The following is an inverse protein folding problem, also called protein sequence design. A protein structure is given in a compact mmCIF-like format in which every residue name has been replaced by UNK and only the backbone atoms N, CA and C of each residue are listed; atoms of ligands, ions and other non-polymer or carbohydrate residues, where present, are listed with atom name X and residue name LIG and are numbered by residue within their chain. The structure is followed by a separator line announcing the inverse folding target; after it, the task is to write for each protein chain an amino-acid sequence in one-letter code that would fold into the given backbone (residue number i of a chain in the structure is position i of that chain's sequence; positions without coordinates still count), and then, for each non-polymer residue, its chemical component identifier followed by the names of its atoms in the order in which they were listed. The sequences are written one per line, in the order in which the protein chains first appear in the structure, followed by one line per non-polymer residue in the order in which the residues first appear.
data_IF_494519201599
#
_entry.id   IF_494519201599
#
_cell.length_a   1.000
_cell.length_b   1.000
_cell.length_c   1.000
_cell.angle_alpha   90.00
_cell.angle_beta   90.00
_cell.angle_gamma   90.00
#
_symmetry.space_group_name_H-M   'P 1'
#
loop_
_entity.id
_entity.type
_entity.pdbx_description
1 polymer ?
#
# COMPACT_ATOMS: atom_id res chain seq x y z
N UNK A 1 22.37 17.32 10.26
CA UNK A 1 22.34 16.01 11.21
C UNK A 1 22.00 16.47 12.52
N UNK A 2 22.30 17.32 13.32
CA UNK A 2 22.01 17.41 14.36
C UNK A 2 20.16 18.21 14.61
N UNK A 3 19.69 18.55 13.50
CA UNK A 3 18.58 19.33 13.29
C UNK A 3 17.64 18.28 12.43
N UNK A 4 18.42 17.24 12.08
CA UNK A 4 17.50 16.34 11.10
C UNK A 4 16.80 15.12 12.42
N UNK A 5 17.69 14.80 13.24
CA UNK A 5 17.53 13.95 14.32
C UNK A 5 16.17 14.63 15.18
N UNK A 6 16.86 16.09 15.87
CA UNK A 6 15.51 16.49 16.53
C UNK A 6 14.66 16.58 15.75
N UNK A 7 14.11 17.25 14.86
CA UNK A 7 12.91 16.55 13.65
C UNK A 7 12.57 15.49 13.49
N UNK A 8 12.79 14.41 13.24
CA UNK A 8 12.80 12.91 13.69
C UNK A 8 12.56 12.99 15.18
N UNK A 9 12.74 13.17 15.90
CA UNK A 9 11.99 13.07 17.36
C UNK A 9 10.92 13.69 17.45
N UNK A 10 10.94 15.17 16.91
CA UNK A 10 9.76 16.39 17.27
C UNK A 10 8.41 15.44 16.55
N UNK A 11 8.67 14.68 15.01
CA UNK A 11 7.46 13.86 14.14
C UNK A 11 7.29 12.91 15.04
N UNK A 12 7.81 11.67 15.81
CA UNK A 12 7.72 11.15 16.55
C UNK A 12 6.95 11.14 18.03
N UNK A 13 7.25 12.46 18.39
CA UNK A 13 6.38 12.65 19.52
C UNK A 13 4.39 13.31 19.06
N UNK A 14 4.58 13.83 18.25
CA UNK A 14 3.36 14.00 17.61
C UNK A 14 2.70 13.35 17.07
N UNK A 15 3.47 11.91 16.51
CA UNK A 15 2.58 10.69 16.13
C UNK A 15 2.26 9.82 17.75
N UNK A 16 2.78 9.69 18.64
CA UNK A 16 2.36 9.47 19.78
C UNK A 16 1.10 9.76 20.02
N UNK A 17 1.57 11.20 20.45
CA UNK A 17 0.46 12.23 21.06
C UNK A 17 -0.60 11.66 20.28
N UNK A 18 -0.75 11.74 18.37
CA UNK A 18 -1.89 12.02 18.37
C UNK A 18 -2.38 10.19 18.12
N UNK A 19 -1.41 9.27 18.43
CA UNK A 19 -2.47 7.76 17.68
C UNK A 19 -2.60 7.81 19.59
N UNK A 20 -1.90 8.43 20.61
CA UNK A 20 -3.12 8.39 21.72
C UNK A 20 -4.50 8.67 21.65
N UNK A 21 -4.38 10.16 21.24
CA UNK A 21 -5.88 11.01 21.05
C UNK A 21 -6.58 10.16 20.46
N UNK A 22 -6.49 9.89 18.91
CA UNK A 22 -7.17 9.17 17.78
C UNK A 22 -7.71 7.62 18.45
N UNK A 23 -6.86 7.09 19.46
CA UNK A 23 -7.09 6.14 20.22
C UNK A 23 -8.98 5.96 21.20
N UNK A 24 -8.20 7.45 22.39
CA UNK A 24 -9.37 7.78 22.86
C UNK A 24 -10.95 8.10 22.23
N UNK A 25 -10.61 9.06 20.87
CA UNK A 25 -11.60 9.17 20.14
C UNK A 25 -12.46 7.96 19.58
N UNK A 26 -11.93 7.04 19.51
CA UNK A 26 -12.48 5.62 18.30
C UNK A 26 -12.28 6.14 17.03
N UNK A 27 -11.34 7.06 16.52
CA UNK A 27 -11.39 7.25 15.18
C UNK A 27 -10.12 6.46 14.78
N UNK A 28 -9.64 6.42 13.27
CA UNK A 28 -8.57 5.71 12.88
C UNK A 28 -7.41 6.70 12.47
N UNK A 29 -5.94 5.93 13.36
CA UNK A 29 -5.04 7.29 13.71
C UNK A 29 -4.29 7.87 12.40
N UNK A 30 -5.05 7.39 11.28
CA UNK A 30 -4.33 7.84 10.06
C UNK A 30 -4.44 8.82 9.82
N UNK A 31 -6.18 9.32 10.31
CA UNK A 31 -6.95 10.49 9.76
C UNK A 31 -6.15 11.29 10.77
N UNK A 32 -5.86 11.20 12.69
CA UNK A 32 -5.51 12.23 12.99
C UNK A 32 -4.17 12.24 12.53
N UNK A 33 -3.10 11.52 12.00
CA UNK A 33 -1.34 11.89 11.46
C UNK A 33 -1.92 12.97 10.38
N UNK A 34 -2.72 12.73 9.34
CA UNK A 34 -2.97 14.01 8.00
C UNK A 34 -3.69 15.15 8.82
N UNK A 35 -4.33 15.25 9.53
CA UNK A 35 -4.55 16.45 10.45
C UNK A 35 -3.62 16.89 11.15
N UNK A 36 -3.16 16.11 11.21
CA UNK A 36 -1.54 16.81 12.96
C UNK A 36 -0.76 17.33 11.75
N UNK A 37 -0.29 16.65 10.19
CA UNK A 37 0.46 17.60 9.53
C UNK A 37 0.37 18.53 8.76
N UNK A 38 -1.24 18.64 8.46
CA UNK A 38 -1.67 19.50 7.99
C UNK A 38 -1.93 21.10 9.00
N UNK A 39 -1.94 20.79 10.37
CA UNK A 39 -1.47 21.52 11.35
C UNK A 39 -0.20 22.31 11.31
N UNK A 40 0.54 21.28 11.29
CA UNK A 40 2.28 21.47 11.62
C UNK A 40 2.50 22.55 10.48
N UNK A 41 1.72 22.25 9.02
CA UNK A 41 1.82 23.60 8.19
C UNK A 41 1.63 25.11 8.67
N UNK A 42 0.10 25.06 9.04
CA UNK A 42 -1.18 25.98 9.39
C UNK A 42 -0.05 26.95 10.08
N UNK A 43 0.44 26.17 11.38
CA UNK A 43 1.06 26.48 12.39
C UNK A 43 2.57 27.25 12.19
N UNK A 44 3.42 26.74 10.88
CA UNK A 44 4.05 27.71 10.06
C UNK A 44 5.41 27.14 10.85
N UNK A 45 5.38 25.65 11.05
CA UNK A 45 6.34 24.73 12.19
C UNK A 45 7.16 24.00 10.61
N UNK A 46 8.75 24.36 10.38
CA UNK A 46 9.78 24.37 9.16
C UNK A 46 9.81 22.56 9.81
N UNK A 47 9.27 22.08 8.83
CA UNK A 47 9.59 20.54 8.68
C UNK A 47 10.50 20.68 7.34
N UNK A 48 11.37 20.41 7.56
CA UNK A 48 12.76 20.24 6.40
C UNK A 48 12.56 18.73 5.85
N UNK A 49 11.31 17.79 6.22
CA UNK A 49 11.43 16.41 5.75
C UNK A 49 10.41 17.02 4.77
N UNK A 50 10.93 16.54 3.35
CA UNK A 50 9.83 16.70 2.53
C UNK A 50 9.48 15.02 1.90
N UNK A 51 8.19 14.41 1.50
CA UNK A 51 7.92 13.33 1.27
C UNK A 51 8.58 13.40 -0.41
N UNK A 52 9.28 12.24 -0.39
CA UNK A 52 10.15 11.93 -1.91
C UNK A 52 9.49 10.45 -2.14
N UNK A 53 9.89 10.04 -3.67
CA UNK A 53 9.71 8.93 -3.77
C UNK A 53 10.91 8.31 -3.57
N UNK A 54 11.99 8.55 -3.15
CA UNK A 54 13.22 7.83 -2.29
C UNK A 54 12.76 7.70 -0.69
N UNK A 55 12.19 8.39 0.09
CA UNK A 55 11.97 7.97 1.30
C UNK A 55 10.79 7.33 1.39
N UNK A 56 9.79 7.50 0.22
CA UNK A 56 8.41 6.02 0.48
C UNK A 56 9.06 4.91 0.04
N UNK A 57 9.86 4.89 -1.22
CA UNK A 57 10.27 3.63 -1.77
C UNK A 57 11.31 2.85 -0.92
N UNK A 58 12.96 3.30 -0.54
CA UNK A 58 13.74 2.96 -0.34
C UNK A 58 13.69 2.57 1.23
N UNK A 59 13.01 3.54 2.00
CA UNK A 59 12.59 3.78 3.89
C UNK A 59 11.57 3.01 4.54
N UNK A 60 10.11 3.44 3.65
CA UNK A 60 9.33 3.07 4.33
C UNK A 60 8.44 2.31 3.77
N UNK A 61 8.32 1.70 2.29
CA UNK A 61 7.99 0.80 1.39
C UNK A 61 8.22 -0.91 1.75
N UNK A 62 9.60 -0.99 2.14
CA UNK A 62 9.84 -2.29 2.34
C UNK A 62 9.67 -3.13 3.82
N UNK A 63 9.50 -2.34 4.87
CA UNK A 63 9.37 -2.89 6.03
C UNK A 63 7.48 -2.30 6.17
N UNK A 64 6.87 -1.83 5.72
CA UNK A 64 5.77 -1.63 5.66
C UNK A 64 4.92 -2.78 4.93
N UNK A 65 5.25 -2.93 3.19
CA UNK A 65 4.51 -4.57 2.81
C UNK A 65 5.50 -5.40 3.64
N UNK A 66 6.69 -5.88 4.37
CA UNK A 66 6.92 -6.85 4.82
C UNK A 66 6.44 -7.36 6.08
N UNK A 67 6.08 -6.33 6.92
CA UNK A 67 5.82 -6.42 8.21
C UNK A 67 3.87 -7.06 7.97
N UNK A 68 3.17 -6.70 6.88
CA UNK A 68 1.95 -7.40 6.82
C UNK A 68 2.03 -8.43 6.03
N UNK A 69 2.96 -8.81 4.85
CA UNK A 69 2.99 -10.02 4.88
C UNK A 69 3.62 -11.11 5.98
N UNK A 70 4.27 -10.72 6.87
CA UNK A 70 4.77 -11.57 8.03
C UNK A 70 3.78 -11.97 8.92
N UNK A 71 2.32 -11.30 9.19
CA UNK A 71 0.82 -12.15 9.60
C UNK A 71 0.18 -13.17 8.50
N UNK A 72 0.84 -12.94 7.70
CA UNK A 72 -0.42 -14.00 6.37
C UNK A 72 0.14 -15.49 6.38
N UNK A 73 -1.23 -16.02 6.96
CA UNK A 73 -1.25 -17.50 7.17
C UNK A 73 -0.91 -17.98 5.49
N UNK A 74 0.32 -18.63 5.07
CA UNK A 74 0.33 -19.30 3.67
C UNK A 74 -0.82 -20.44 3.27
N UNK A 75 -1.69 -21.16 4.21
CA UNK A 75 -2.27 -21.88 3.96
C UNK A 75 -3.56 -21.57 3.72
N UNK A 76 -4.04 -20.43 4.45
CA UNK A 76 -4.93 -19.25 4.29
C UNK A 76 -5.15 -18.61 2.78
N UNK A 77 -4.04 -17.97 2.61
CA UNK A 77 -3.78 -17.44 1.44
C UNK A 77 -3.68 -17.80 -0.14
N UNK A 78 -2.87 -18.94 0.30
CA UNK A 78 -2.65 -19.95 -1.12
C UNK A 78 -3.96 -20.68 -1.56
N UNK A 79 -5.21 -21.00 -0.75
CA UNK A 79 -6.61 -21.20 -0.61
C UNK A 79 -7.42 -19.51 -1.98
N UNK A 80 -6.52 -18.89 -1.23
CA UNK A 80 -7.53 -17.40 -1.63
C UNK A 80 -6.88 -17.04 -2.70
N UNK A 81 -5.34 -17.75 -3.23
CA UNK A 81 -4.75 -16.99 -4.65
C UNK A 81 -5.37 -16.97 -5.88
N UNK A 82 -6.55 -17.95 -6.55
CA UNK A 82 -7.50 -17.69 -7.25
C UNK A 82 -7.80 -16.10 -7.22
N UNK A 83 -8.41 -15.89 -6.39
CA UNK A 83 -9.43 -14.77 -6.09
C UNK A 83 -8.41 -13.53 -5.93
N UNK A 84 -7.56 -13.61 -4.94
CA UNK A 84 -6.51 -12.31 -4.71
C UNK A 84 -5.37 -12.05 -5.99
N UNK A 85 -5.21 -12.96 -6.49
CA UNK A 85 -4.21 -12.87 -7.76
C UNK A 85 -5.39 -12.35 -9.32
N UNK A 86 -6.66 -12.96 -9.51
CA UNK A 86 -7.13 -12.07 -10.37
C UNK A 86 -7.98 -10.59 -10.34
N UNK A 87 -8.21 -10.48 -8.59
CA UNK A 87 -8.32 -8.77 -8.03
C UNK A 87 -7.01 -7.91 -8.35
N UNK A 88 -5.50 -8.42 -8.02
CA UNK A 88 -4.72 -7.84 -8.10
C UNK A 88 -4.38 -7.99 -9.52
N UNK A 89 -4.49 -8.30 -10.38
CA UNK A 89 -4.02 -8.12 -11.62
C UNK A 89 -5.04 -7.64 -12.72
N UNK A 90 -6.01 -8.34 -12.91
CA UNK A 90 -6.89 -8.19 -13.84
C UNK A 90 -7.93 -6.78 -13.20
N UNK A 91 -8.12 -7.03 -11.88
CA UNK A 91 -9.08 -5.81 -11.08
C UNK A 91 -8.10 -4.62 -11.33
N UNK A 92 -6.84 -4.76 -11.41
CA UNK A 92 -5.92 -3.58 -11.08
C UNK A 92 -6.01 -2.88 -12.62
N UNK A 93 -5.93 -3.61 -13.58
CA UNK A 93 -5.78 -3.26 -15.43
C UNK A 93 -7.27 -2.35 -15.64
N UNK A 94 -8.49 -3.34 -14.73
CA UNK A 94 -10.14 -2.96 -15.31
C UNK A 94 -10.26 -1.40 -14.55
N UNK A 95 -9.27 -1.06 -12.87
CA UNK A 95 -9.56 0.12 -12.64
C UNK A 95 -8.94 1.16 -13.06
N UNK A 96 -7.70 0.92 -13.27
CA UNK A 96 -6.85 2.10 -13.99
C UNK A 96 -7.35 2.09 -15.82
N UNK A 97 -7.97 1.11 -16.26
CA UNK A 97 -8.53 1.35 -17.68
C UNK A 97 -9.58 2.36 -17.37
N UNK A 98 -10.78 2.31 -16.56
CA UNK A 98 -11.86 2.77 -16.31
C UNK A 98 -11.87 4.28 -15.53
N UNK A 99 -10.45 4.33 -15.05
CA UNK A 99 -9.90 5.69 -14.43
C UNK A 99 -9.22 6.65 -15.76
N UNK A 100 -8.81 6.08 -16.74
CA UNK A 100 -7.77 6.53 -17.75
C UNK A 100 -9.10 7.40 -18.60
N UNK A 101 -9.71 5.97 -19.42
CA UNK A 101 -10.84 6.51 -20.37
C UNK A 101 -12.06 7.56 -19.74
N UNK A 102 -12.02 7.53 -18.24
CA UNK A 102 -13.03 8.45 -18.10
C UNK A 102 -12.14 9.94 -17.73
N UNK A 103 -10.85 10.04 -17.21
CA UNK A 103 -9.97 10.83 -17.20
C UNK A 103 -9.83 11.54 -18.92
N UNK A 104 -9.41 10.89 -19.83
CA UNK A 104 -9.92 11.38 -21.05
C UNK A 104 -10.91 11.94 -21.53
N UNK A 105 -11.68 11.34 -21.64
CA UNK A 105 -12.85 11.72 -22.08
C UNK A 105 -13.54 12.78 -21.19
N UNK A 106 -13.69 12.60 -20.16
CA UNK A 106 -14.39 13.66 -19.16
C UNK A 106 -13.56 15.24 -19.18
N UNK A 107 -12.20 15.39 -19.25
CA UNK A 107 -11.48 15.89 -19.01
C UNK A 107 -10.57 16.70 -19.74
N UNK A 108 -10.69 16.00 -20.97
CA UNK A 108 -9.69 16.15 -22.29
C UNK A 108 -8.09 15.76 -22.08
N UNK A 109 -7.81 15.22 -21.37
CA UNK A 109 -6.73 14.65 -20.69
C UNK A 109 -5.99 13.88 -22.14
N UNK A 110 -4.45 13.90 -22.78
CA UNK A 110 -3.75 12.86 -23.29
C UNK A 110 -3.61 11.73 -22.61
N UNK A 111 -3.65 10.98 -23.66
CA UNK A 111 -3.78 9.14 -22.97
C UNK A 111 -2.51 9.35 -22.33
N UNK A 112 -1.43 9.44 -22.75
CA UNK A 112 -0.59 9.87 -21.37
C UNK A 112 -0.44 9.86 -20.06
N UNK A 113 -0.81 10.58 -20.16
CA UNK A 113 -1.27 11.08 -18.77
C UNK A 113 -2.73 10.51 -18.18
N UNK A 114 -3.07 10.56 -18.84
CA UNK A 114 -4.70 9.64 -18.09
C UNK A 114 -4.35 7.58 -18.02
N UNK A 115 -3.56 7.35 -18.68
CA UNK A 115 -2.95 6.21 -18.52
C UNK A 115 -2.11 5.79 -16.95
N UNK A 116 -0.86 7.05 -17.09
CA UNK A 116 -0.08 7.01 -16.18
C UNK A 116 -1.15 7.49 -14.75
N UNK A 117 -1.91 8.41 -14.77
CA UNK A 117 -2.76 8.46 -13.61
C UNK A 117 -3.89 7.32 -13.34
N UNK A 118 -4.42 6.74 -13.94
CA UNK A 118 -5.14 5.27 -13.99
C UNK A 118 -4.41 4.08 -13.16
N UNK A 119 -3.00 3.99 -13.66
CA UNK A 119 -1.97 3.38 -13.16
C UNK A 119 -1.68 3.51 -11.63
N UNK A 120 -1.34 4.49 -11.17
CA UNK A 120 -0.85 5.14 -9.93
C UNK A 120 -1.73 5.15 -9.13
N UNK A 121 -2.87 5.64 -9.43
CA UNK A 121 -4.05 5.45 -8.41
C UNK A 121 -4.90 4.91 -8.27
N UNK A 122 -4.75 3.29 -9.07
CA UNK A 122 -5.26 1.53 -9.01
C UNK A 122 -4.43 0.89 -7.66
N UNK A 123 -3.47 1.64 -6.81
CA UNK A 123 -2.54 1.09 -5.98
C UNK A 123 -3.56 1.36 -4.91
N UNK A 124 -4.02 0.22 -3.60
CA UNK A 124 -4.53 0.66 -2.51
C UNK A 124 -3.67 0.46 -1.60
N UNK A 125 -3.91 0.82 -0.48
CA UNK A 125 -3.66 1.00 1.12
C UNK A 125 -4.68 0.33 1.98
N UNK A 126 -4.15 -0.70 2.58
CA UNK A 126 -5.00 -1.26 3.57
C UNK A 126 -4.56 -0.71 5.23
N UNK A 127 -4.18 0.01 5.41
CA UNK A 127 -3.75 0.51 6.34
C UNK A 127 -4.40 0.49 7.66
N UNK A 128 -5.30 1.61 6.88
CA UNK A 128 -6.79 2.20 8.12
C UNK A 128 -7.40 1.02 8.37
N UNK A 129 -7.84 0.14 6.97
CA UNK A 129 -8.98 -0.54 7.33
C UNK A 129 -8.82 -1.49 8.55
N UNK A 130 -6.96 -2.06 8.22
CA UNK A 130 -6.84 -3.06 8.91
C UNK A 130 -6.73 -2.90 10.35
N UNK A 131 -6.27 -1.30 10.89
CA UNK A 131 -6.04 -0.83 12.05
C UNK A 131 -7.35 -0.86 12.47
N UNK A 132 -8.53 -0.77 11.75
CA UNK A 132 -9.98 -0.85 12.06
C UNK A 132 -10.17 -2.03 12.09
N UNK A 133 -9.70 -3.17 12.10
CA UNK A 133 -9.88 -4.63 11.78
C UNK A 133 -9.41 -5.11 13.47
N UNK A 134 -8.04 -5.08 13.89
CA UNK A 134 -7.46 -5.38 14.96
C UNK A 134 -8.06 -4.63 16.00
N UNK A 135 -8.51 -3.51 15.79
CA UNK A 135 -9.43 -2.73 17.03
C UNK A 135 -10.19 -3.75 17.54
N UNK A 136 -11.36 -3.80 16.55
CA UNK A 136 -13.04 -4.04 16.10
C UNK A 136 -12.65 -5.70 16.01
N UNK A 137 -11.68 -6.40 16.27
CA UNK A 137 -11.44 -7.79 16.13
C UNK A 137 -11.68 -8.77 14.96
N UNK A 138 -11.82 -8.08 13.87
CA UNK A 138 -12.11 -8.43 12.45
C UNK A 138 -10.87 -9.75 12.27
N UNK A 139 -11.62 -11.12 12.58
CA UNK A 139 -10.49 -11.70 11.86
C UNK A 139 -11.09 -13.02 10.75
N UNK A 140 -10.22 -14.04 9.97
CA UNK A 140 -10.50 -14.75 9.33
C UNK A 140 -10.25 -14.44 7.70
N UNK A 141 -11.08 -14.85 6.82
CA UNK A 141 -10.87 -14.71 5.00
C UNK A 141 -11.17 -13.56 4.92
N UNK A 142 -11.88 -12.27 5.39
CA UNK A 142 -12.30 -11.01 4.93
C UNK A 142 -11.05 -10.55 5.42
N UNK A 143 -10.43 -10.54 6.51
CA UNK A 143 -9.08 -9.30 7.12
C UNK A 143 -8.04 -10.30 5.64
N UNK A 144 -7.49 -11.18 5.59
CA UNK A 144 -6.70 -12.26 4.35
C UNK A 144 -6.81 -11.47 3.39
N UNK A 145 -8.37 -11.42 2.87
CA UNK A 145 -9.07 -10.86 1.06
C UNK A 145 -8.02 -9.35 1.22
N UNK A 146 -8.61 -8.40 2.04
CA UNK A 146 -8.18 -7.01 1.93
C UNK A 146 -6.27 -6.74 2.23
N UNK A 147 -5.99 -7.62 3.37
CA UNK A 147 -4.37 -7.41 3.40
C UNK A 147 -3.60 -7.65 2.29
N UNK A 148 -4.22 -9.32 1.76
CA UNK A 148 -3.02 -9.81 0.48
C UNK A 148 -3.61 -8.99 -0.38
N UNK A 149 -4.67 -8.71 -1.19
CA UNK A 149 -5.11 -8.10 -2.12
C UNK A 149 -4.74 -6.97 -2.26
N UNK A 150 -4.58 -6.12 -1.37
CA UNK A 150 -4.01 -4.96 -1.51
C UNK A 150 -2.17 -4.99 -1.81
N UNK A 151 -1.62 -5.66 -0.72
CA UNK A 151 -0.15 -6.21 -0.99
C UNK A 151 0.47 -6.56 -2.95
N UNK A 152 -1.02 -7.31 -3.02
CA UNK A 152 -0.51 -7.82 -4.20
C UNK A 152 -0.54 -6.68 -5.28
N UNK A 153 -1.42 -6.22 -5.27
CA UNK A 153 -2.06 -5.09 -6.12
C UNK A 153 -0.62 -3.96 -6.26
N UNK A 154 -0.04 -3.26 -4.76
CA UNK A 154 0.31 -2.49 -4.99
C UNK A 154 1.71 -3.16 -5.76
N UNK A 155 2.30 -4.52 -5.53
CA UNK A 155 3.38 -4.75 -6.58
C UNK A 155 2.74 -4.65 -8.26
N UNK A 156 1.44 -5.18 -8.32
CA UNK A 156 1.16 -5.45 -9.74
C UNK A 156 1.34 -4.10 -10.29
N UNK A 157 0.54 -2.56 -9.80
CA UNK A 157 0.28 -1.40 -9.38
C UNK A 157 1.72 -0.65 -10.35
N UNK A 158 2.54 -1.03 -8.83
CA UNK A 158 4.25 -0.62 -9.31
C UNK A 158 5.08 -1.10 -10.53
N UNK A 159 4.97 -2.26 -10.98
CA UNK A 159 5.18 -3.02 -12.04
C UNK A 159 4.66 -2.31 -13.36
N UNK A 160 3.34 -2.27 -13.43
CA UNK A 160 2.38 -1.51 -14.63
C UNK A 160 3.05 -0.07 -14.74
N UNK A 161 3.09 0.49 -13.71
CA UNK A 161 3.53 2.08 -13.65
C UNK A 161 4.92 2.15 -14.57
N UNK A 162 6.24 1.00 -13.83
CA UNK A 162 7.29 1.17 -14.98
C UNK A 162 7.15 1.38 -16.09
N UNK A 163 6.17 -0.17 -16.48
CA UNK A 163 5.76 -0.24 -17.82
C UNK A 163 5.23 0.59 -18.77
N UNK A 164 4.12 1.54 -18.03
CA UNK A 164 3.38 2.61 -19.00
C UNK A 164 4.79 3.87 -19.10
N UNK A 165 5.21 3.97 -18.28
CA UNK A 165 6.59 4.68 -18.59
C UNK A 165 7.17 5.07 -19.32
N UNK A 166 7.74 3.15 -19.52
CA UNK A 166 8.56 2.88 -20.84
C UNK A 166 7.95 2.87 -22.24
N UNK A 167 6.67 2.49 -22.39
CA UNK A 167 5.77 2.84 -23.46
C UNK A 167 6.22 4.15 -24.16
N UNK A 168 5.82 5.31 -23.02
CA UNK A 168 5.84 6.59 -22.97
C UNK A 168 7.07 7.24 -23.55
N UNK A 169 7.95 6.13 -23.62
CA UNK A 169 9.28 6.61 -23.62
C UNK A 169 9.52 6.49 -25.16
N UNK A 170 8.68 6.14 -26.03
CA UNK A 170 8.75 5.44 -26.99
C UNK A 170 9.88 4.28 -27.01
N UNK A 171 9.83 3.30 -26.28
CA UNK A 171 10.20 2.14 -26.35
C UNK A 171 8.91 0.84 -27.09
N UNK A 172 8.93 0.72 -28.41
CA UNK A 172 8.63 0.18 -29.51
C UNK A 172 8.78 -1.10 -28.97
N UNK A 173 7.42 -1.28 -27.75
CA UNK A 173 7.08 -2.60 -26.96
C UNK A 173 5.60 -2.89 -27.80
N UNK A 174 5.22 -4.29 -28.34
CA UNK A 174 4.79 -5.00 -28.41
C UNK A 174 3.96 -5.59 -26.81
N UNK A 175 2.54 -5.97 -27.93
CA UNK A 175 1.88 -6.31 -26.14
C UNK A 175 2.47 -7.72 -25.94
N UNK A 176 2.73 -8.48 -26.43
CA UNK A 176 4.04 -9.56 -25.89
C UNK A 176 4.75 -9.36 -25.41
N UNK A 177 6.05 -8.27 -25.77
CA UNK A 177 7.11 -8.28 -24.80
C UNK A 177 6.81 -7.67 -23.51
N UNK A 178 5.59 -6.56 -23.78
CA UNK A 178 5.12 -5.86 -22.48
C UNK A 178 4.71 -7.39 -21.42
N UNK A 179 3.83 -7.94 -21.71
CA UNK A 179 3.25 -9.11 -20.65
C UNK A 179 4.44 -9.62 -20.31
N UNK A 180 5.55 -10.39 -21.23
CA UNK A 180 6.49 -10.82 -20.80
C UNK A 180 7.34 -10.15 -19.69
N UNK A 181 7.87 -8.46 -20.14
CA UNK A 181 8.07 -7.69 -18.80
C UNK A 181 7.55 -7.63 -17.72
N UNK A 182 5.98 -7.47 -17.67
CA UNK A 182 5.23 -7.54 -16.83
C UNK A 182 5.44 -9.13 -15.92
N UNK A 183 5.71 -10.28 -16.49
CA UNK A 183 5.41 -11.47 -15.73
C UNK A 183 7.44 -11.69 -15.28
N UNK A 184 8.35 -11.67 -15.83
CA UNK A 184 9.20 -11.17 -15.56
C UNK A 184 10.12 -10.63 -14.45
N UNK A 185 9.52 -9.11 -14.80
CA UNK A 185 9.46 -8.21 -13.18
C UNK A 185 8.78 -8.88 -11.90
N UNK A 186 7.64 -9.71 -11.92
CA UNK A 186 6.76 -9.89 -11.38
C UNK A 186 7.35 -11.31 -10.50
N UNK A 187 7.86 -12.35 -11.63
CA UNK A 187 8.35 -13.55 -10.73
C UNK A 187 9.53 -13.38 -10.36
N UNK A 188 10.53 -12.24 -10.62
CA UNK A 188 12.18 -12.12 -10.34
C UNK A 188 11.93 -11.26 -8.91
N UNK A 189 11.26 -10.55 -8.84
CA UNK A 189 11.07 -10.08 -7.16
C UNK A 189 10.65 -11.09 -6.67
N UNK A 190 9.77 -11.52 -6.86
CA UNK A 190 9.15 -12.85 -5.75
C UNK A 190 10.06 -14.01 -5.60
N UNK A 191 10.81 -14.93 -6.51
CA UNK A 191 11.86 -15.31 -6.50
C UNK A 191 12.56 -14.99 -5.52
N UNK A 192 13.34 -13.78 -5.83
CA UNK A 192 14.69 -13.24 -5.09
C UNK A 192 13.79 -12.66 -3.92
N UNK A 193 12.93 -12.61 -3.05
CA UNK A 193 12.37 -12.06 -2.03
C UNK A 193 12.08 -13.38 -1.19
N UNK A 194 11.54 -14.77 -1.88
CA UNK A 194 11.48 -16.37 -1.20
C UNK A 194 13.09 -16.77 -0.97
N UNK A 195 14.02 -16.47 -2.33
CA UNK A 195 15.32 -16.75 -1.87
C UNK A 195 16.10 -16.25 -0.35
N UNK A 196 15.78 -14.87 -0.28
CA UNK A 196 16.36 -14.28 0.66
C UNK A 196 15.79 -14.47 2.11
N UNK A 197 14.33 -15.16 2.02
CA UNK A 197 13.55 -15.19 3.21
C UNK A 197 14.21 -16.22 3.40
N UNK A 198 14.29 -17.20 2.76
CA UNK A 198 15.04 -19.14 3.24
C UNK A 198 16.09 -18.59 3.57
N UNK A 199 17.26 -17.88 3.31
CA UNK A 199 18.92 -18.18 3.42
C UNK A 199 18.68 -16.81 4.48
N UNK A 200 18.11 -15.84 4.96
CA UNK A 200 18.07 -15.51 6.31
C UNK A 200 17.33 -15.99 7.33
N UNK A 201 16.37 -17.22 7.26
CA UNK A 201 15.69 -17.80 7.96
C UNK A 201 16.33 -18.93 8.75
N UNK A 202 17.61 -19.50 7.34
CA UNK A 202 17.98 -20.41 7.70
C UNK A 202 19.66 -19.90 8.45
N UNK A 203 20.15 -18.80 8.24
CA UNK A 203 20.70 -18.03 9.12
C UNK A 203 20.48 -17.94 10.59
N UNK A 204 19.69 -17.46 10.75
CA UNK A 204 18.76 -16.85 12.04
C UNK A 204 18.74 -17.85 12.75
N UNK A 205 18.03 -19.70 12.26
CA UNK A 205 17.70 -20.73 12.79
C UNK A 205 20.05 -21.44 13.36
N UNK A 206 20.80 -20.60 13.10
CA UNK A 206 21.84 -21.17 13.66
C UNK A 206 22.32 -19.91 15.06
N UNK A 207 21.62 -19.39 15.88
CA UNK A 207 21.62 -18.65 16.61
C UNK A 207 20.71 -18.76 17.91
N UNK A 208 21.01 -18.59 18.77
CA UNK A 208 19.86 -18.41 19.65
C UNK A 208 20.17 -16.96 20.48
N UNK A 209 20.56 -16.25 19.62
CA UNK A 209 20.54 -14.42 19.81
C UNK A 209 19.37 -14.05 18.92
N UNK A 210 18.19 -13.15 20.20
CA UNK A 210 17.04 -13.06 19.26
C UNK A 210 17.24 -11.74 18.40
N UNK A 211 18.28 -10.96 18.91
CA UNK A 211 18.75 -9.90 18.49
C UNK A 211 19.44 -9.86 16.92
N UNK A 212 20.18 -10.82 16.80
CA UNK A 212 20.78 -11.41 15.34
C UNK A 212 19.67 -11.94 14.58
N UNK A 213 18.70 -12.57 15.09
CA UNK A 213 17.35 -12.96 14.16
C UNK A 213 16.94 -12.07 14.02
N UNK A 214 16.37 -11.01 14.63
CA UNK A 214 15.85 -9.97 14.34
C UNK A 214 16.23 -9.45 12.78
N UNK A 215 18.02 -8.98 13.10
CA UNK A 215 18.60 -8.30 11.76
C UNK A 215 18.54 -9.38 11.00
N UNK A 216 18.52 -10.50 11.02
CA UNK A 216 18.36 -11.01 9.51
C UNK A 216 16.86 -10.78 9.36
N UNK A 217 16.11 -10.43 10.36
CA UNK A 217 14.79 -10.67 9.49
C UNK A 217 14.70 -9.17 8.59
N UNK A 218 15.27 -8.27 9.23
CA UNK A 218 15.68 -7.09 8.73
C UNK A 218 16.41 -7.13 7.06
N UNK A 219 17.27 -8.00 7.69
CA UNK A 219 18.47 -8.03 5.95
C UNK A 219 17.34 -8.73 5.09
N UNK A 220 16.15 -10.06 5.45
CA UNK A 220 15.30 -10.15 4.59
C UNK A 220 14.01 -9.47 4.23
N UNK A 221 13.88 -8.30 4.74
CA UNK A 221 13.08 -7.22 3.96
C UNK A 221 13.41 -5.91 3.07
N UNK A 222 14.50 -5.49 3.89
CA UNK A 222 15.50 -4.14 2.57
C UNK A 222 16.38 -5.39 1.53
N UNK A 223 17.22 -6.16 2.33
CA UNK A 223 17.62 -6.68 1.40
C UNK A 223 17.18 -7.11 0.27
N UNK A 224 15.87 -8.00 0.02
CA UNK A 224 15.29 -8.48 -1.26
C UNK A 224 14.83 -7.57 -1.54
N UNK A 225 14.23 -6.66 -0.91
CA UNK A 225 13.83 -4.85 -1.88
C UNK A 225 15.10 -4.54 -2.57
N UNK A 226 15.95 -4.21 -2.21
CA UNK A 226 17.04 -3.39 -2.58
C UNK A 226 17.90 -4.40 -4.09
N UNK A 227 17.85 -5.95 -3.56
CA UNK A 227 18.52 -6.89 -4.26
C UNK A 227 17.73 -7.01 -6.01
N UNK A 228 16.23 -7.26 -5.91
CA UNK A 228 15.54 -6.49 -6.53
C UNK A 228 15.37 -6.06 -7.48
N UNK A 229 15.11 -4.76 -7.06
CA UNK A 229 15.37 -3.25 -7.56
C UNK A 229 16.75 -3.22 -8.44
N UNK A 230 18.08 -3.57 -8.00
CA UNK A 230 19.12 -3.47 -8.44
C UNK A 230 19.57 -4.34 -9.46
N UNK A 231 18.44 -5.31 -10.10
CA UNK A 231 18.45 -6.18 -11.07
C UNK A 231 16.84 -5.47 -11.94
N UNK A 232 16.20 -4.83 -11.45
CA UNK A 232 15.10 -4.44 -12.07
C UNK A 232 13.33 -5.37 -11.64
N UNK A 233 13.77 -6.02 -11.05
CA UNK A 233 12.29 -6.70 -10.90
C UNK A 233 11.64 -6.04 -9.30
N UNK A 234 10.44 -6.42 -9.02
CA UNK A 234 9.97 -5.85 -8.36
C UNK A 234 10.45 -5.87 -6.85
N UNK A 235 10.56 -4.74 -6.23
CA UNK A 235 11.34 -4.64 -4.64
C UNK A 235 9.92 -4.91 -3.95
N UNK A 236 8.81 -4.13 -4.14
CA UNK A 236 7.51 -4.69 -3.57
C UNK A 236 7.19 -6.25 -3.60
N UNK A 237 7.45 -6.93 -4.60
CA UNK A 237 6.73 -8.34 -4.53
C UNK A 237 7.46 -9.43 -3.81
N UNK A 238 9.08 -8.70 -4.24
CA UNK A 238 10.29 -9.42 -3.11
C UNK A 238 10.25 -9.27 -1.47
N UNK A 239 10.24 -7.99 -0.91
CA UNK A 239 9.52 -7.87 0.21
C UNK A 239 8.76 -8.45 0.87
N UNK A 240 7.30 -8.60 -0.11
CA UNK A 240 6.11 -9.44 0.59
C UNK A 240 6.66 -10.88 0.57
N UNK A 241 7.27 -11.49 -0.85
CA UNK A 241 7.13 -12.86 -0.37
C UNK A 241 8.67 -13.15 0.72
N UNK A 242 9.62 -12.23 1.05
CA UNK A 242 10.11 -12.62 1.77
C UNK A 242 9.81 -12.51 3.45
N UNK A 243 8.67 -11.72 3.36
CA UNK A 243 7.77 -11.72 4.49
C UNK A 243 6.66 -13.02 4.80
N UNK A 244 6.08 -13.10 3.87
CA UNK A 244 5.53 -14.53 3.88
C UNK A 244 6.86 -15.57 4.07
N UNK A 245 7.59 -15.66 3.71
CA UNK A 245 8.43 -17.03 3.90
C UNK A 245 8.89 -16.83 5.63
N UNK A 246 9.66 -15.21 5.90
CA UNK A 246 9.40 -15.49 8.01
C UNK A 246 8.70 -15.48 8.14
N UNK A 247 7.25 -15.27 7.91
CA UNK A 247 6.12 -15.22 8.92
C UNK A 247 5.84 -16.26 8.58
N UNK A 248 5.67 -17.47 7.86
CA UNK A 248 5.38 -18.74 7.90
C UNK A 248 6.01 -19.89 8.60
N UNK A 249 7.25 -19.32 8.95
CA UNK A 249 8.80 -20.06 9.38
C UNK A 249 9.34 -19.61 11.03
N UNK A 250 8.35 -18.65 11.06
CA UNK A 250 8.31 -17.92 12.85
C UNK A 250 7.85 -19.07 13.89
N UNK A 251 6.93 -19.92 13.16
CA UNK A 251 6.20 -20.89 14.04
C UNK A 251 7.20 -21.91 14.47
N UNK A 252 8.22 -22.33 12.99
CA UNK A 252 9.04 -23.10 12.93
C UNK A 252 9.86 -23.02 14.57
N UNK A 253 10.57 -24.47 14.70
CA UNK A 253 11.34 -24.58 15.62
C UNK A 253 13.21 -23.94 15.66
N UNK A 254 12.92 -23.45 14.52
CA UNK A 254 14.02 -22.72 13.73
C UNK A 254 14.35 -21.59 14.57
N UNK A 255 13.63 -20.60 15.03
CA UNK A 255 13.83 -19.67 15.65
C UNK A 255 13.38 -19.40 17.05
N UNK A 256 14.27 -19.34 17.56
CA UNK A 256 14.60 -18.88 19.19
C UNK A 256 12.82 -18.71 20.32
N UNK A 257 12.72 -19.27 21.38
CA UNK A 257 11.60 -18.84 21.82
C UNK A 257 11.19 -17.03 21.91
N UNK A 258 12.47 -16.92 22.83
CA UNK A 258 12.91 -15.32 22.49
C UNK A 258 12.57 -14.67 20.96
N UNK A 259 13.42 -14.69 20.29
CA UNK A 259 12.75 -14.77 18.33
C UNK A 259 11.50 -14.22 18.32
N UNK A 260 10.56 -15.52 18.74
CA UNK A 260 9.72 -15.90 18.66
C UNK A 260 8.20 -14.75 18.56
N UNK A 261 8.75 -13.87 20.11
CA UNK A 261 8.10 -13.28 21.30
C UNK A 261 8.39 -11.66 20.68
N UNK A 262 9.49 -11.75 20.35
CA UNK A 262 10.08 -10.21 20.21
C UNK A 262 9.87 -9.77 18.49
N UNK A 263 9.87 -10.81 17.56
CA UNK A 263 9.75 -10.68 16.56
C UNK A 263 8.79 -9.99 15.67
N UNK A 264 7.13 -10.37 16.31
CA UNK A 264 5.99 -10.03 15.87
C UNK A 264 5.78 -8.54 16.40
N UNK A 265 5.88 -8.02 17.77
CA UNK A 265 6.28 -6.73 18.20
C UNK A 265 7.19 -5.84 17.44
N UNK A 266 8.42 -6.26 17.31
CA UNK A 266 9.38 -5.29 16.58
C UNK A 266 9.16 -4.89 15.03
N UNK A 267 8.17 -5.66 14.40
CA UNK A 267 7.79 -5.41 13.37
C UNK A 267 6.53 -4.63 12.80
N UNK A 268 5.87 -4.57 14.40
CA UNK A 268 4.31 -3.75 14.17
C UNK A 268 4.86 -2.48 14.32
N UNK A 269 6.40 -2.37 15.47
CA UNK A 269 6.91 -1.05 16.10
C UNK A 269 7.44 -0.55 14.74
N UNK A 270 8.61 -1.10 14.01
CA UNK A 270 8.55 -0.31 12.58
C UNK A 270 7.49 0.45 11.91
N UNK A 271 6.85 -0.66 11.39
CA UNK A 271 5.77 -0.43 10.72
C UNK A 271 4.77 0.93 11.23
N UNK A 272 4.59 1.16 12.43
CA UNK A 272 3.62 1.86 13.21
C UNK A 272 4.67 3.30 12.73
N UNK A 273 5.83 3.41 13.32
CA UNK A 273 6.93 4.57 13.09
C UNK A 273 6.74 4.84 11.37
N UNK A 274 7.14 3.77 10.52
CA UNK A 274 7.09 4.52 9.06
C UNK A 274 5.56 4.80 8.58
N UNK A 275 4.32 4.18 8.91
CA UNK A 275 3.08 4.70 8.51
C UNK A 275 2.74 6.01 9.44
N UNK A 276 3.46 6.23 10.18
CA UNK A 276 3.20 7.51 11.56
C UNK A 276 3.76 8.81 10.90
N UNK A 277 5.17 8.48 10.33
CA UNK A 277 6.05 9.07 9.42
C UNK A 277 5.57 10.07 8.10
N UNK A 278 5.07 8.96 6.98
CA UNK A 278 4.49 9.00 6.34
C UNK A 278 3.26 9.49 6.20
N UNK A 279 2.03 9.24 6.82
CA UNK A 279 0.86 10.07 7.05
C UNK A 279 0.91 11.21 7.59
N UNK A 280 2.12 11.66 8.14
CA UNK A 280 2.05 13.32 8.90
C UNK A 280 2.46 13.41 7.80
N UNK A 281 3.54 13.35 7.42
CA UNK A 281 4.28 14.17 5.96
C UNK A 281 3.56 14.22 4.90
N UNK A 282 2.26 13.17 4.56
CA UNK A 282 1.15 13.42 3.47
C UNK A 282 0.65 14.98 4.46
N UNK A 283 -0.17 14.42 5.17
CA UNK A 283 -0.76 15.56 5.53
C UNK A 283 -0.02 17.21 5.39
N UNK A 284 1.33 17.33 6.44
CA UNK A 284 2.13 18.39 5.44
C UNK A 284 1.93 18.72 4.16
N UNK A 285 2.14 18.00 3.14
CA UNK A 285 2.47 18.38 2.18
C UNK A 285 1.33 18.43 0.86
N UNK A 286 0.09 18.00 1.93
CA UNK A 286 -1.41 18.28 1.14
C UNK A 286 -1.84 19.38 1.51
N UNK A 287 -1.42 19.91 2.79
CA UNK A 287 -1.98 21.82 3.32
C UNK A 287 -1.41 22.62 2.22
N UNK A 288 0.07 22.28 1.27
CA UNK A 288 0.45 23.33 0.63
C UNK A 288 -0.14 23.14 -1.04
N UNK A 289 -1.11 21.95 -1.33
CA UNK A 289 -1.77 21.37 -2.46
C UNK A 289 -2.24 22.96 -3.05
N UNK A 290 -2.09 23.56 -3.90
CA UNK A 290 -3.28 24.71 -4.70
C UNK A 290 -4.18 24.47 -5.35
N UNK A 291 -5.50 23.86 -5.05
CA UNK A 291 -6.43 22.81 -5.50
C UNK A 291 -7.02 23.93 -7.04
N UNK A 292 -6.86 25.06 -6.28
CA UNK A 292 -6.79 26.06 -7.32
C UNK A 292 -8.12 26.24 -8.66
N UNK A 293 -7.98 26.05 -9.91
CA UNK A 293 -8.98 25.96 -10.88
C UNK A 293 -9.02 24.01 -11.44
N UNK A 294 -8.70 23.27 -10.44
CA UNK A 294 -8.96 21.45 -10.50
C UNK A 294 -9.76 21.21 -9.47
N UNK A 295 -10.57 21.65 -8.77
CA UNK A 295 -11.64 21.38 -8.43
C UNK A 295 -12.21 20.18 -9.18
N UNK A 296 -13.06 20.53 -9.90
CA UNK A 296 -13.44 19.74 -11.25
C UNK A 296 -13.22 18.37 -11.26
N UNK A 297 -11.67 18.64 -11.70
CA UNK A 297 -10.88 17.58 -12.38
C UNK A 297 -10.92 16.33 -10.90
N UNK A 298 -10.63 17.26 -9.69
CA UNK A 298 -10.55 16.02 -8.84
C UNK A 298 -11.68 15.38 -8.18
N UNK A 299 -13.26 15.93 -8.26
CA UNK A 299 -14.34 15.38 -8.36
C UNK A 299 -14.48 14.44 -9.05
N UNK A 300 -14.01 14.90 -10.89
CA UNK A 300 -14.42 13.53 -11.47
C UNK A 300 -13.52 12.64 -11.50
N UNK A 301 -12.46 12.57 -11.22
CA UNK A 301 -10.91 12.02 -10.52
C UNK A 301 -11.32 10.83 -9.20
N UNK A 302 -12.31 11.74 -8.31
CA UNK A 302 -12.78 10.98 -6.95
C UNK A 302 -14.07 9.88 -7.43
N UNK A 303 -15.01 10.39 -8.35
CA UNK A 303 -15.96 9.05 -9.11
C UNK A 303 -15.50 8.13 -9.65
N UNK A 304 -14.20 8.47 -10.62
CA UNK A 304 -14.05 7.27 -11.56
C UNK A 304 -12.49 6.45 -10.85
N UNK A 305 -11.96 6.93 -10.54
CA UNK A 305 -11.17 6.31 -9.29
C UNK A 305 -12.33 5.11 -8.19
N UNK A 306 -13.61 5.69 -8.08
CA UNK A 306 -14.18 4.70 -7.07
C UNK A 306 -15.03 4.05 -8.04
N UNK A 307 -15.77 4.42 -9.37
CA UNK A 307 -16.25 3.34 -10.71
C UNK A 307 -15.70 2.47 -11.03
N UNK A 308 -13.98 2.87 -11.13
CA UNK A 308 -13.12 1.84 -11.28
C UNK A 308 -12.96 0.94 -10.66
N UNK A 309 -12.78 1.25 -9.00
CA UNK A 309 -12.66 -0.25 -8.00
C UNK A 309 -14.21 -1.18 -8.18
N UNK A 310 -15.50 -0.29 -8.16
CA UNK A 310 -16.45 -0.95 -8.14
C UNK A 310 -16.60 -2.15 -9.52
N UNK A 311 -15.87 -1.74 -10.55
CA UNK A 311 -15.68 -2.43 -11.94
C UNK A 311 -14.75 -3.32 -11.81
N UNK A 312 -13.80 -3.37 -10.97
CA UNK A 312 -13.22 -4.70 -10.55
C UNK A 312 -13.50 -5.18 -9.83
N UNK A 313 -14.13 -4.81 -8.33
CA UNK A 313 -14.46 -5.98 -7.77
C UNK A 313 -15.82 -6.78 -7.88
N UNK A 314 -16.72 -5.91 -8.09
CA UNK A 314 -17.78 -6.56 -8.13
C UNK A 314 -18.16 -7.64 -9.46
N UNK A 315 -17.78 -7.50 -10.78
CA UNK A 315 -17.70 -8.06 -11.55
C UNK A 315 -16.67 -9.29 -11.85
N UNK A 316 -15.56 -9.41 -11.05
CA UNK A 316 -14.42 -10.03 -10.68
C UNK A 316 -15.04 -11.25 -9.44
N UNK A 317 -15.18 -10.55 -8.52
CA UNK A 317 -15.62 -11.81 -7.66
C UNK A 317 -16.76 -12.53 -8.17
N UNK A 318 -18.03 -12.24 -9.24
CA UNK A 318 -19.16 -12.52 -9.33
C UNK A 318 -18.58 -13.97 -10.32
N UNK A 319 -17.55 -14.39 -11.36
CA UNK A 319 -16.97 -15.27 -11.14
C UNK A 319 -16.53 -16.31 -10.82
N UNK A 320 -16.36 -16.18 -9.29
CA UNK A 320 -16.16 -17.38 -8.10
C UNK A 320 -17.75 -17.33 -7.67
N UNK A 321 -18.97 -16.56 -8.14
CA UNK A 321 -20.09 -17.42 -6.92
C UNK A 321 -20.51 -18.17 -6.72
N UNK A 322 -20.27 -19.39 -7.97
CA UNK A 322 -20.96 -20.32 -7.87
C UNK A 322 -19.72 -21.65 -7.11
N UNK A 323 -18.98 -21.34 -6.42
CA UNK A 323 -18.01 -22.20 -5.82
C UNK A 323 -17.38 -21.95 -4.63
N UNK A 324 -16.55 -22.70 -3.66
CA UNK A 324 -15.83 -22.63 -2.93
C UNK A 324 -14.72 -21.21 -2.64
N UNK A 325 -14.67 -20.42 -3.55
CA UNK A 325 -14.07 -19.46 -3.71
C UNK A 325 -14.85 -18.30 -3.49
N UNK A 326 -15.88 -18.45 -3.78
CA UNK A 326 -17.25 -17.27 -3.35
C UNK A 326 -16.52 -16.10 -2.72
N UNK A 327 -16.89 -15.44 -2.54
CA UNK A 327 -16.69 -13.99 -1.97
C UNK A 327 -18.09 -13.44 -1.28
N UNK A 328 -18.83 -13.38 -0.35
CA UNK A 328 -20.12 -13.52 0.05
C UNK A 328 -20.31 -11.44 -0.24
N UNK A 329 -21.61 -11.14 -1.00
CA UNK A 329 -21.91 -9.59 -1.34
C UNK A 329 -20.77 -8.45 0.18
N UNK A 330 -21.07 -9.02 0.81
CA UNK A 330 -21.06 -7.76 2.24
C UNK A 330 -19.55 -8.06 2.52
N UNK A 331 -18.46 -9.08 2.15
CA UNK A 331 -17.14 -8.99 1.77
C UNK A 331 -16.93 -8.01 0.74
N UNK A 332 -17.54 -8.32 -0.60
CA UNK A 332 -17.33 -7.39 -1.76
C UNK A 332 -17.60 -6.08 -1.47
N UNK A 333 -18.48 -5.55 -0.71
CA UNK A 333 -18.81 -4.43 -0.16
C UNK A 333 -17.69 -3.49 0.98
N UNK A 334 -17.19 -4.54 1.45
CA UNK A 334 -16.07 -4.07 2.13
C UNK A 334 -14.54 -4.00 0.93
N UNK A 335 -14.48 -4.78 0.57
CA UNK A 335 -13.21 -4.81 -0.62
C UNK A 335 -13.37 -3.46 -1.37
N UNK A 336 -14.54 -3.21 -2.06
CA UNK A 336 -15.05 -2.16 -2.53
C UNK A 336 -14.50 -0.55 -2.33
N UNK A 337 -14.81 -0.68 -0.88
CA UNK A 337 -14.66 0.93 0.09
C UNK A 337 -13.83 0.49 1.06
N UNK A 338 -12.94 -0.54 1.42
CA UNK A 338 -12.27 -0.68 2.00
C UNK A 338 -10.56 -0.32 1.21
N UNK A 339 -11.30 -0.36 -0.30
CA UNK A 339 -9.43 -0.17 -1.04
C UNK A 339 -9.19 1.29 -1.12
N UNK A 340 -8.85 2.03 0.20
CA UNK A 340 -8.25 3.36 0.30
C UNK A 340 -6.84 3.78 -0.55
N UNK A 341 -6.91 4.95 -0.83
CA UNK A 341 -5.31 5.35 -1.55
C UNK A 341 -4.58 6.00 -0.63
N UNK A 342 -3.17 5.63 -0.32
CA UNK A 342 -1.98 5.75 0.43
C UNK A 342 -0.84 6.17 -0.26
N UNK A 343 0.39 5.92 0.57
CA UNK A 343 1.55 6.08 0.35
C UNK A 343 2.18 5.88 -0.88
N UNK A 344 1.67 4.81 -1.92
CA UNK A 344 2.61 4.37 -2.93
C UNK A 344 1.58 4.89 -3.77
N UNK A 345 0.49 5.21 -4.00
CA UNK A 345 0.15 5.56 -5.48
C UNK A 345 0.58 7.02 -5.24
N UNK A 346 0.99 8.15 -4.20
CA UNK A 346 1.68 9.31 -3.90
C UNK A 346 2.87 9.26 -4.63
N UNK A 347 4.04 7.97 -4.09
CA UNK A 347 5.16 7.69 -4.62
C UNK A 347 5.55 7.87 -6.07
N UNK A 348 4.54 7.27 -6.52
CA UNK A 348 4.51 7.01 -7.75
C UNK A 348 4.27 8.33 -8.74
N UNK A 349 3.17 8.93 -8.13
CA UNK A 349 3.16 10.49 -8.62
C UNK A 349 4.22 11.58 -7.85
N UNK A 350 4.61 11.24 -7.57
CA UNK A 350 6.08 11.96 -7.06
C UNK A 350 7.34 11.52 -7.79
N UNK A 351 7.28 10.43 -8.81
CA UNK A 351 8.20 9.91 -9.39
C UNK A 351 7.81 9.76 -11.02
N UNK A 352 6.89 10.89 -11.72
CA UNK A 352 6.64 11.03 -12.70
C UNK A 352 7.79 12.46 -13.29
N UNK A 353 7.68 11.72 -14.66
CA UNK A 353 9.00 12.57 -15.14
C UNK A 353 8.53 13.95 -15.35
N UNK A 354 9.04 15.30 -15.22
CA UNK A 354 9.12 16.71 -14.81
C UNK A 354 8.65 16.73 -16.61
N UNK A 355 8.72 16.42 -17.84
CA UNK A 355 8.16 16.47 -18.88
C UNK A 355 6.91 15.91 -19.57
N UNK A 356 6.16 15.09 -18.58
CA UNK A 356 5.09 14.36 -18.63
C UNK A 356 3.89 15.92 -18.73
N UNK A 357 2.77 15.90 -19.98
CA UNK A 357 1.70 16.26 -19.90
C UNK A 357 0.91 16.64 -18.92
N UNK A 358 0.65 17.55 -17.99
CA UNK A 358 -0.56 17.18 -16.89
C UNK A 358 0.17 17.01 -15.53
N UNK A 359 1.62 16.95 -15.26
CA UNK A 359 2.16 16.58 -14.14
C UNK A 359 2.05 16.96 -13.04
N UNK A 360 2.16 18.16 -13.27
CA UNK A 360 1.19 19.09 -11.54
C UNK A 360 -0.13 18.88 -11.21
N UNK A 361 -0.88 18.54 -12.30
CA UNK A 361 -2.30 18.17 -11.98
C UNK A 361 -2.44 16.54 -11.48
N UNK A 362 -1.67 15.53 -11.94
CA UNK A 362 -1.66 14.54 -11.54
C UNK A 362 -1.42 14.61 -10.09
N UNK A 363 -0.40 15.17 -10.14
CA UNK A 363 0.36 15.10 -8.25
C UNK A 363 -0.96 15.53 -7.73
N UNK A 364 -1.08 16.62 -7.53
CA UNK A 364 -2.32 17.40 -7.15
C UNK A 364 -3.75 16.62 -6.66
N UNK A 365 -4.32 16.00 -7.74
CA UNK A 365 -5.13 15.15 -7.78
C UNK A 365 -4.77 14.10 -7.30
N UNK A 366 -3.76 13.75 -7.07
CA UNK A 366 -3.65 12.21 -6.57
C UNK A 366 -3.70 12.54 -4.86
N UNK A 367 -2.49 13.58 -4.18
CA UNK A 367 -3.02 14.35 -3.16
C UNK A 367 -4.52 14.12 -3.04
N UNK A 368 -5.09 14.42 -3.52
CA UNK A 368 -6.74 15.09 -3.57
C UNK A 368 -7.88 13.94 -3.05
N UNK A 369 -7.35 13.05 -4.30
CA UNK A 369 -8.04 11.33 -4.20
C UNK A 369 -8.06 10.69 -2.44
N UNK A 370 -6.13 10.81 -2.36
CA UNK A 370 -5.70 10.22 -0.88
C UNK A 370 -6.25 10.63 -0.15
N UNK A 371 -6.60 11.95 -0.05
CA UNK A 371 -7.14 12.80 1.33
C UNK A 371 -8.81 12.17 1.10
N UNK A 372 -9.14 12.40 -0.15
CA UNK A 372 -10.79 11.95 0.14
C UNK A 372 -10.47 10.14 1.02
N UNK A 373 -9.83 9.71 0.29
CA UNK A 373 -9.95 7.79 0.64
C UNK A 373 -9.89 7.72 2.44
N UNK A 374 -8.48 8.90 2.71
CA UNK A 374 -8.58 8.71 4.31
C UNK A 374 -9.99 9.31 5.08
N UNK A 375 -10.42 10.49 4.72
CA UNK A 375 -11.45 11.33 5.25
C UNK A 375 -12.51 10.62 5.30
N UNK A 376 -13.14 10.08 4.05
CA UNK A 376 -14.22 9.91 3.64
C UNK A 376 -14.61 8.54 3.77
N UNK A 377 -13.84 7.74 3.24
CA UNK A 377 -13.79 6.08 3.51
C UNK A 377 -13.05 5.81 4.64
N UNK A 378 -12.17 5.85 5.46
CA UNK A 378 -11.41 5.96 6.02
C UNK A 378 -12.63 6.15 7.57
N UNK A 379 -13.00 7.23 7.28
CA UNK A 379 -14.13 7.18 8.33
C UNK A 379 -15.58 6.32 8.57
N UNK A 380 -15.56 6.61 7.44
CA UNK A 380 -17.21 5.54 7.15
C UNK A 380 -16.50 4.23 7.62
N UNK A 381 -15.54 3.44 7.29
CA UNK A 381 -15.65 2.18 7.10
C UNK A 381 -15.70 1.56 8.20
N UNK A 382 -15.90 2.06 9.74
CA UNK A 382 -16.29 1.20 11.06
C UNK A 382 -18.40 1.63 10.90
N UNK A 383 -18.77 2.22 10.87
CA UNK A 383 -20.62 2.16 10.31
C UNK A 383 -20.56 1.17 9.40
N UNK A 384 -19.57 1.57 8.14
CA UNK A 384 -20.31 0.18 7.31
C UNK A 384 -19.74 -1.08 7.51
N UNK A 385 -19.01 -1.70 8.45
CA UNK A 385 -18.82 -3.06 9.18
C UNK A 385 -19.52 -3.23 9.67
N UNK A 386 -20.51 -2.63 10.66
CA UNK A 386 -21.43 -2.63 11.65
C UNK A 386 -22.46 -2.74 11.11
N UNK A 387 -23.29 -2.34 10.44
CA UNK A 387 -24.18 -2.29 9.15
C UNK A 387 -23.94 -3.08 8.69
N UNK A 388 -22.81 -4.86 8.14
CA UNK A 388 -22.94 -5.69 7.71
C UNK A 388 -22.73 -6.44 8.14
N UNK A 389 -22.76 -6.34 9.75
CA UNK A 389 -22.47 -7.48 11.09
C UNK A 389 -21.07 -7.91 10.78
N UNK A 390 -20.16 -7.16 10.37
CA UNK A 390 -18.52 -7.49 10.44
C UNK A 390 -18.35 -7.20 12.40
N UNK A 391 -18.48 -6.23 12.93
CA UNK A 391 -18.53 -5.53 13.66
C UNK A 391 -19.29 -6.66 15.01
N UNK A 392 -19.42 -7.23 16.49
CA UNK A 392 -20.31 -7.21 17.17
C UNK A 392 -20.60 -5.98 17.72
N UNK A 393 -21.97 -5.74 18.03
CA UNK A 393 -22.70 -4.50 18.64
C UNK A 393 -21.71 -4.36 19.91
N UNK A 394 -21.22 -3.58 20.55
CA UNK A 394 -20.83 -3.17 21.77
C UNK A 394 -21.34 -2.30 22.73
#
# INVERSE_FOLDING_TARGET
MASDLSQLGFLLFVSALVAMLMRRLRLPYTVGLVLAGMGLYFFEVHIQWHLSKDLIFSVFLPPLVFEAALFIDWQEFKKDLPVLGLLATLGVVVAAAVTAVGMHYALDWDWSSAIVFGVLIAATDPVSVIATFKEAGVHGRLRLLIEAESLLNDGTAAVMFVAALGFLSGANQDLGSLAGTLLLTTLGGALIGAGAGFVFMYLAGRTPDYLVEITFTTLAAYGSFFVAEHFHFSGVLAALTAGLVVGNYRTSPVISDAGRRALGPFWEYVAFIANSLIFLLIGAQEAQQQFGNLWLAVVVAIALVTLGRAAAIYPLCALFARGPLKVEMRHQHILFWGGLRGALALALALALPDDLLHHDAIITITFAVVAFSIFAQGLTITPLLRRLGQLADR
#
